data_IF_942943170781
#
_entry.id   IF_942943170781
#
_cell.length_a   1.000
_cell.length_b   1.000
_cell.length_c   1.000
_cell.angle_alpha   90.00
_cell.angle_beta   90.00
_cell.angle_gamma   90.00
#
_symmetry.space_group_name_H-M   'P 1'
#
loop_
_entity.id
_entity.type
_entity.pdbx_description
1 polymer ?
#
# COMPACT_ATOMS: atom_id res chain seq x y z
N UNK A 1 -19.27 28.02 14.08
CA UNK A 1 -18.14 27.30 15.07
C UNK A 1 -17.38 26.71 13.61
N UNK A 2 -16.31 26.82 13.47
CA UNK A 2 -15.69 25.83 12.32
C UNK A 2 -15.09 24.38 12.45
N UNK A 3 -15.62 23.60 11.66
CA UNK A 3 -15.83 22.15 12.31
C UNK A 3 -14.08 21.18 11.46
N UNK A 4 -13.84 21.34 13.19
CA UNK A 4 -12.41 20.49 12.50
C UNK A 4 -12.21 19.42 11.85
N UNK A 5 -11.29 19.60 10.50
CA UNK A 5 -11.14 18.36 9.59
C UNK A 5 -10.10 17.72 10.12
N UNK A 6 -10.43 16.07 9.85
CA UNK A 6 -9.81 14.98 10.27
C UNK A 6 -9.28 14.36 9.06
N UNK A 7 -7.59 14.22 9.30
CA UNK A 7 -7.47 13.05 7.91
C UNK A 7 -6.80 11.74 8.69
N UNK A 8 -7.20 10.86 8.02
CA UNK A 8 -6.07 9.78 8.27
C UNK A 8 -5.91 8.83 6.63
N UNK A 9 -5.00 8.52 6.84
CA UNK A 9 -4.01 7.60 5.63
C UNK A 9 -3.51 5.94 6.08
N UNK A 10 -4.43 5.06 6.09
CA UNK A 10 -3.88 3.65 5.91
C UNK A 10 -2.93 3.18 5.41
N UNK A 11 -1.74 1.87 5.41
CA UNK A 11 -1.15 1.33 4.97
C UNK A 11 -1.52 0.36 4.64
N UNK A 12 -1.95 -0.06 3.32
CA UNK A 12 -2.35 -1.18 2.28
C UNK A 12 -0.74 -1.69 1.56
N UNK A 13 -1.02 -2.64 0.64
CA UNK A 13 0.03 -3.08 -0.13
C UNK A 13 -0.68 -3.85 -1.43
N UNK A 14 -0.06 -4.08 -2.85
CA UNK A 14 -0.50 -3.80 -3.77
C UNK A 14 -0.69 -4.85 -4.32
N UNK A 15 0.21 -6.39 -3.00
CA UNK A 15 -0.50 -7.10 -3.17
C UNK A 15 -1.70 -8.28 -2.76
N UNK A 16 -2.44 -7.18 -1.86
CA UNK A 16 -3.97 -7.64 -1.49
C UNK A 16 -4.66 -6.85 -2.56
N UNK A 17 -4.12 -6.49 -3.39
CA UNK A 17 -4.91 -6.36 -4.25
C UNK A 17 -5.07 -7.07 -6.27
N UNK A 18 -3.60 -7.88 -5.84
CA UNK A 18 -3.56 -8.25 -7.38
C UNK A 18 -3.06 -10.09 -6.73
N UNK A 19 -3.42 -10.17 -5.86
CA UNK A 19 -2.59 -11.46 -5.05
C UNK A 19 -1.31 -11.76 -5.32
N UNK A 20 -0.90 -12.77 -4.67
CA UNK A 20 0.80 -12.41 -4.58
C UNK A 20 0.97 -14.32 -4.07
N UNK A 21 1.75 -15.01 -4.85
CA UNK A 21 1.53 -16.34 -4.50
C UNK A 21 2.48 -16.62 -2.89
N UNK A 22 1.61 -17.65 -2.30
CA UNK A 22 2.05 -18.52 -1.00
C UNK A 22 2.32 -16.88 -0.02
N UNK A 23 1.22 -16.15 -0.48
CA UNK A 23 1.03 -14.90 0.58
C UNK A 23 -0.39 -14.75 1.28
N UNK A 24 -1.47 -15.86 0.69
CA UNK A 24 -2.90 -15.72 1.53
C UNK A 24 -3.22 -15.03 2.69
N UNK A 25 -2.69 -15.19 3.65
CA UNK A 25 -2.84 -13.99 4.90
C UNK A 25 -2.34 -12.86 5.02
N UNK A 26 -1.41 -12.45 4.34
CA UNK A 26 -0.97 -11.39 4.34
C UNK A 26 -1.70 -10.63 3.28
N UNK A 27 -2.11 -10.92 1.93
CA UNK A 27 -3.00 -10.95 0.96
C UNK A 27 -4.31 -10.22 1.45
N UNK A 28 -5.19 -11.10 2.10
CA UNK A 28 -6.21 -10.55 2.82
C UNK A 28 -6.23 -9.88 3.95
N UNK A 29 -5.33 -9.85 4.77
CA UNK A 29 -4.94 -8.52 5.62
C UNK A 29 -4.87 -7.13 5.02
N UNK A 30 -4.08 -7.09 4.30
CA UNK A 30 -4.04 -5.71 3.20
C UNK A 30 -4.73 -5.40 2.42
N UNK A 31 -5.35 -6.46 1.74
CA UNK A 31 -7.14 -6.25 1.08
C UNK A 31 -8.02 -5.94 1.97
N UNK A 32 -8.43 -6.41 3.30
CA UNK A 32 -8.82 -5.53 4.08
C UNK A 32 -9.24 -4.47 4.71
N UNK A 33 -7.74 -3.68 4.65
CA UNK A 33 -7.45 -2.84 4.85
C UNK A 33 -7.69 -1.70 3.59
N UNK A 34 -7.97 -2.14 2.32
CA UNK A 34 -8.42 -1.37 1.56
C UNK A 34 -10.10 -1.40 1.77
N UNK A 35 -11.02 -2.42 2.12
CA UNK A 35 -12.19 -2.12 2.13
C UNK A 35 -12.67 -1.39 3.67
N UNK A 36 -11.96 -1.96 4.52
CA UNK A 36 -11.82 -1.15 5.82
C UNK A 36 -12.13 0.90 5.14
N UNK A 37 -10.94 1.30 4.61
CA UNK A 37 -10.53 2.45 4.22
C UNK A 37 -12.05 3.09 3.42
N UNK A 38 -12.55 1.72 2.85
CA UNK A 38 -14.24 3.15 2.27
C UNK A 38 -14.97 2.64 2.93
N UNK A 39 -15.26 1.52 4.05
CA UNK A 39 -16.32 1.71 4.79
C UNK A 39 -15.83 2.95 5.97
N UNK A 40 -14.91 2.79 6.88
CA UNK A 40 -14.56 4.55 7.18
C UNK A 40 -15.00 5.57 6.97
N UNK A 41 -14.56 5.58 5.17
CA UNK A 41 -15.09 6.93 4.58
C UNK A 41 -16.71 7.33 4.49
N UNK A 42 -17.47 6.28 4.19
CA UNK A 42 -18.63 6.20 3.92
C UNK A 42 -19.32 6.80 5.68
N UNK A 43 -18.99 6.12 6.82
CA UNK A 43 -19.63 6.24 7.84
C UNK A 43 -19.12 7.54 8.64
N UNK A 44 -17.88 8.23 8.10
CA UNK A 44 -17.48 9.65 8.88
C UNK A 44 -17.50 10.75 7.98
N UNK A 45 -17.62 10.36 6.60
CA UNK A 45 -17.96 11.96 5.53
C UNK A 45 -18.10 12.79 6.19
N UNK A 46 -19.47 12.78 6.89
CA UNK A 46 -20.26 13.91 7.26
C UNK A 46 -19.33 14.15 8.98
N UNK A 47 -18.80 14.17 9.28
CA UNK A 47 -18.06 13.97 10.46
C UNK A 47 -16.95 15.11 10.29
N UNK A 48 -16.23 15.05 9.24
CA UNK A 48 -15.28 15.77 8.39
C UNK A 48 -14.54 14.96 8.48
N UNK A 49 -13.91 13.41 8.35
CA UNK A 49 -13.07 12.68 7.95
C UNK A 49 -12.65 12.39 6.75
N UNK A 50 -11.67 12.54 6.43
CA UNK A 50 -11.15 11.92 5.06
C UNK A 50 -10.17 11.17 5.30
N UNK A 51 -10.41 9.92 4.26
CA UNK A 51 -9.72 9.33 4.67
C UNK A 51 -8.87 8.10 3.69
N UNK A 52 -8.20 7.88 3.23
CA UNK A 52 -7.37 7.42 2.33
C UNK A 52 -6.21 5.67 2.52
N UNK A 53 -6.14 5.13 1.23
CA UNK A 53 -5.03 3.90 1.86
C UNK A 53 -4.45 4.48 0.71
N UNK A 54 -2.94 4.29 1.13
CA UNK A 54 -1.60 3.53 0.15
C UNK A 54 -1.42 2.44 0.04
N UNK A 55 -1.54 1.80 -1.25
CA UNK A 55 -1.38 0.62 -1.65
C UNK A 55 0.41 0.55 -1.87
N UNK A 56 1.46 -0.03 -1.03
CA UNK A 56 2.43 0.04 -1.34
C UNK A 56 3.10 -1.20 -2.54
N UNK A 57 4.18 -1.31 -3.33
CA UNK A 57 4.61 -2.04 -3.87
C UNK A 57 5.59 -2.20 -3.08
N UNK A 58 6.60 -3.38 -3.84
CA UNK A 58 8.01 -3.46 -3.12
C UNK A 58 8.11 -1.96 -2.98
N UNK A 59 9.37 -1.64 -1.46
CA UNK A 59 9.87 -0.31 -1.15
C UNK A 59 11.42 -0.80 -0.52
N UNK A 60 11.88 0.01 -0.20
CA UNK A 60 13.19 -0.33 0.26
C UNK A 60 12.72 -0.06 1.88
N UNK A 61 13.05 -0.82 2.57
CA UNK A 61 12.67 -0.66 3.92
C UNK A 61 13.25 -1.96 4.50
N UNK A 62 13.84 -2.00 6.09
CA UNK A 62 14.53 -2.91 6.70
C UNK A 62 13.53 -4.28 6.62
N UNK A 63 12.28 -4.24 6.56
CA UNK A 63 11.99 -5.66 6.08
C UNK A 63 12.36 -6.60 5.14
N UNK A 64 12.48 -5.34 3.89
CA UNK A 64 12.75 -6.06 2.26
C UNK A 64 14.72 -6.31 2.53
N UNK A 65 15.08 -5.52 3.20
CA UNK A 65 16.48 -5.47 2.93
C UNK A 65 16.65 -7.05 4.22
N UNK A 66 15.66 -7.42 5.22
CA UNK A 66 16.06 -8.66 6.31
C UNK A 66 16.03 -10.01 5.12
N UNK A 67 15.35 -9.81 4.04
CA UNK A 67 15.52 -11.26 2.93
C UNK A 67 16.36 -11.16 2.10
N UNK A 68 17.62 -10.58 2.38
CA UNK A 68 18.63 -10.58 1.48
C UNK A 68 19.01 -12.08 1.00
N UNK A 69 18.86 -13.13 1.71
CA UNK A 69 19.39 -14.46 1.43
C UNK A 69 19.09 -14.87 0.12
N UNK A 70 18.20 -14.56 -0.31
CA UNK A 70 17.23 -15.93 -1.37
C UNK A 70 17.25 -14.61 -2.77
N UNK A 71 17.35 -15.51 -3.70
CA UNK A 71 17.44 -14.67 -5.81
C UNK A 71 16.90 -14.20 -5.78
N UNK A 72 15.50 -14.10 -4.86
CA UNK A 72 14.18 -13.18 -5.06
C UNK A 72 14.52 -11.23 -5.16
N UNK A 73 15.18 -11.45 -3.84
CA UNK A 73 15.71 -9.91 -3.49
C UNK A 73 16.43 -9.31 -4.81
N UNK A 74 17.41 -10.16 -5.68
CA UNK A 74 17.87 -9.70 -7.08
C UNK A 74 17.15 -10.11 -7.99
N UNK A 75 16.33 -10.38 -8.41
CA UNK A 75 14.91 -10.00 -9.13
C UNK A 75 14.09 -9.11 -8.68
N UNK A 76 13.80 -8.82 -7.96
CA UNK A 76 12.88 -7.41 -7.49
C UNK A 76 14.11 -6.06 -7.85
N UNK A 77 15.53 -6.21 -7.14
CA UNK A 77 16.09 -5.50 -7.51
C UNK A 77 16.56 -4.68 -8.89
N UNK A 78 16.05 -5.60 -9.76
CA UNK A 78 16.18 -5.20 -11.32
C UNK A 78 15.23 -4.84 -11.41
N UNK A 79 13.67 -4.99 -10.36
CA UNK A 79 12.29 -4.40 -11.75
C UNK A 79 12.14 -3.14 -10.34
N UNK A 80 13.10 -2.73 -9.06
CA UNK A 80 13.03 -1.02 -9.50
C UNK A 80 13.82 -0.48 -10.46
N UNK A 81 14.94 -0.62 -10.96
CA UNK A 81 15.09 0.06 -11.78
C UNK A 81 14.41 0.53 -13.33
N UNK A 82 13.54 -0.68 -13.45
CA UNK A 82 12.14 -0.06 -14.00
C UNK A 82 11.52 1.06 -14.31
N UNK A 83 11.16 1.42 -12.47
CA UNK A 83 10.28 2.77 -12.23
C UNK A 83 11.71 4.41 -12.63
N UNK A 84 12.81 3.77 -12.86
CA UNK A 84 13.21 4.94 -13.25
C UNK A 84 13.33 5.66 -14.99
N UNK A 85 12.86 4.44 -15.80
CA UNK A 85 12.56 4.20 -17.42
C UNK A 85 11.47 4.53 -17.92
N UNK A 86 10.15 5.07 -16.40
CA UNK A 86 9.03 5.68 -17.05
C UNK A 86 8.98 7.30 -17.18
N UNK A 87 9.62 7.75 -18.22
CA UNK A 87 9.14 8.62 -18.27
C UNK A 87 7.88 9.40 -17.98
N UNK A 88 8.27 10.22 -17.34
CA UNK A 88 7.09 11.42 -16.96
C UNK A 88 6.94 12.24 -18.21
N UNK A 89 6.16 12.15 -18.91
CA UNK A 89 5.83 12.61 -20.11
C UNK A 89 4.95 14.10 -19.25
N UNK A 90 5.19 15.18 -19.11
CA UNK A 90 4.77 16.81 -19.01
C UNK A 90 3.92 16.62 -19.95
#
# INVERSE_FOLDING_TARGET
MTKRLVRLVNIASAGGVVGVLNSAPYSAAKGDIVALTRQVAVDFARNGLRVNAVSLGFTDTGMFRQDTTTESSRMQHSRHRWVGSVAVKR
#
